data_IF_509630856502
#
_entry.id   IF_509630856502
#
_cell.length_a   1.000
_cell.length_b   1.000
_cell.length_c   1.000
_cell.angle_alpha   90.00
_cell.angle_beta   90.00
_cell.angle_gamma   90.00
#
_symmetry.space_group_name_H-M   'P 1'
#
loop_
_entity.id
_entity.type
_entity.pdbx_description
1 polymer ?
#
# COMPACT_ATOMS: atom_id res chain seq x y z
N UNK A 1 -11.98 2.13 -9.98
CA UNK A 1 -10.83 2.63 -8.89
C UNK A 1 -10.84 2.58 -8.07
N UNK A 2 -9.95 1.99 -7.06
CA UNK A 2 -10.02 1.30 -5.57
C UNK A 2 -8.26 1.74 -4.89
N UNK A 3 -8.58 2.87 -3.91
CA UNK A 3 -7.80 2.76 -3.40
C UNK A 3 -7.09 2.52 -2.12
N UNK A 4 -5.89 1.91 -2.09
CA UNK A 4 -5.30 1.40 -1.11
C UNK A 4 -4.27 1.60 -0.55
N UNK A 5 -4.13 1.50 1.19
CA UNK A 5 -2.81 1.85 1.77
C UNK A 5 -2.16 0.25 1.60
N UNK A 6 -1.17 -0.01 1.20
CA UNK A 6 -0.36 -1.06 1.17
C UNK A 6 0.43 -1.18 2.56
N UNK A 7 0.40 -2.05 3.57
CA UNK A 7 0.65 -2.27 4.56
C UNK A 7 1.72 -3.82 4.76
N UNK A 8 2.92 -3.42 5.11
CA UNK A 8 3.58 -4.61 5.08
C UNK A 8 5.06 -3.76 6.12
N UNK A 9 5.03 -4.77 6.88
CA UNK A 9 6.69 -4.96 7.42
C UNK A 9 8.72 -5.42 6.69
N UNK A 10 7.93 -5.76 6.24
CA UNK A 10 9.04 -6.54 5.05
C UNK A 10 9.12 -5.53 3.84
N UNK A 11 9.81 -4.82 3.58
CA UNK A 11 10.23 -3.75 2.56
C UNK A 11 10.26 -4.89 1.19
N UNK A 12 11.07 -5.51 1.15
CA UNK A 12 10.88 -6.50 -0.03
C UNK A 12 9.79 -7.15 -0.90
N UNK A 13 8.61 -7.44 0.55
CA UNK A 13 7.75 -7.94 0.15
C UNK A 13 6.43 -6.65 -0.63
N UNK A 14 6.38 -5.86 0.53
CA UNK A 14 5.69 -4.47 0.24
C UNK A 14 6.20 -4.29 -1.31
N UNK A 15 7.33 -3.65 -1.86
CA UNK A 15 7.81 -3.42 -3.27
C UNK A 15 7.00 -4.57 -4.42
N UNK A 16 7.32 -5.81 -4.10
CA UNK A 16 6.52 -6.84 -4.67
C UNK A 16 4.97 -6.61 -5.04
N UNK A 17 4.36 -6.37 -3.66
CA UNK A 17 2.66 -5.92 -4.07
C UNK A 17 2.81 -4.88 -4.58
N UNK A 18 3.56 -3.50 -4.18
CA UNK A 18 3.38 -2.85 -5.07
C UNK A 18 3.36 -2.36 -6.62
N UNK A 19 4.05 -3.28 -7.01
CA UNK A 19 5.21 -3.48 -8.25
C UNK A 19 3.56 -4.47 -8.94
N UNK A 20 3.28 -5.26 -8.17
CA UNK A 20 2.05 -6.26 -9.28
C UNK A 20 0.73 -5.36 -8.93
N UNK A 21 0.30 -4.30 -7.86
CA UNK A 21 -0.79 -3.67 -7.90
C UNK A 21 -0.71 -2.68 -9.42
N UNK A 22 0.36 -2.32 -9.74
CA UNK A 22 0.48 -1.35 -10.91
C UNK A 22 0.09 -1.51 -11.74
N UNK A 23 0.13 -3.21 -12.09
CA UNK A 23 -0.01 -3.26 -13.34
C UNK A 23 -2.24 -3.93 -13.18
N UNK A 24 -2.65 -3.45 -12.43
CA UNK A 24 -4.15 -3.44 -12.08
C UNK A 24 -4.61 -1.79 -12.94
N UNK A 25 -5.16 -1.70 -13.60
CA UNK A 25 -5.78 -0.27 -14.35
C UNK A 25 -6.65 0.38 -13.58
N UNK A 26 -7.15 -0.70 -12.46
CA UNK A 26 -8.31 0.24 -11.39
C UNK A 26 -8.12 0.04 -10.05
N UNK A 27 -6.62 0.10 -9.67
CA UNK A 27 -6.13 -0.17 -8.26
C UNK A 27 -4.98 1.08 -8.29
N UNK A 28 -5.24 2.02 -7.08
CA UNK A 28 -3.77 3.03 -7.13
C UNK A 28 -3.55 2.57 -5.84
N UNK A 29 -1.81 2.56 -5.61
CA UNK A 29 -1.33 2.05 -3.89
C UNK A 29 -1.36 4.17 -3.66
N UNK A 30 -2.07 4.51 -2.81
CA UNK A 30 -1.73 5.73 -2.49
C UNK A 30 -1.00 5.85 -1.32
N UNK A 31 -0.77 4.99 -0.02
CA UNK A 31 0.33 4.99 0.46
C UNK A 31 0.90 3.55 0.78
N UNK A 32 2.32 3.96 0.81
CA UNK A 32 2.87 2.62 1.73
C UNK A 32 3.63 2.64 3.29
N UNK A 33 3.52 2.06 4.43
CA UNK A 33 3.44 1.65 5.63
C UNK A 33 3.84 0.10 6.51
N UNK A 34 4.86 0.57 7.58
CA UNK A 34 5.42 -0.54 8.32
C UNK A 34 3.74 -0.90 9.04
N UNK A 35 3.54 -2.08 9.14
CA UNK A 35 2.46 -2.77 10.06
C UNK A 35 2.18 -2.15 11.45
N UNK A 36 2.77 -0.68 11.77
CA UNK A 36 2.79 -0.26 13.06
C UNK A 36 1.69 0.83 12.72
N UNK A 37 1.11 1.60 14.30
CA UNK A 37 -0.25 2.44 14.15
C UNK A 37 0.08 3.60 13.33
N UNK A 38 1.10 3.79 12.47
CA UNK A 38 0.84 4.58 11.90
C UNK A 38 -0.17 4.57 10.51
N UNK A 39 -0.84 3.34 10.18
CA UNK A 39 -1.46 2.75 9.38
C UNK A 39 -2.69 3.68 9.12
N UNK A 40 -3.42 3.55 10.19
CA UNK A 40 -4.58 4.56 10.22
C UNK A 40 -4.65 5.97 9.94
N UNK A 41 -3.47 6.46 10.44
CA UNK A 41 -3.81 7.81 9.59
C UNK A 41 -3.57 8.11 8.43
N UNK A 42 -2.72 7.01 7.43
CA UNK A 42 -2.49 7.29 6.00
C UNK A 42 -3.75 7.13 5.39
N UNK A 43 -4.34 6.30 5.70
CA UNK A 43 -5.81 5.68 5.26
C UNK A 43 -6.33 6.84 5.14
N UNK A 44 -6.82 7.69 6.19
CA UNK A 44 -7.91 8.98 6.35
C UNK A 44 -7.40 10.13 6.03
N UNK A 45 -6.39 10.25 5.18
CA UNK A 45 -5.98 11.90 4.44
C UNK A 45 -6.07 11.70 3.31
#
# INVERSE_FOLDING_TARGET
>A
MIRVLLVEQTRLVRGAFAASLSWEDDIEVVAEADGNGDVLARALV
#
